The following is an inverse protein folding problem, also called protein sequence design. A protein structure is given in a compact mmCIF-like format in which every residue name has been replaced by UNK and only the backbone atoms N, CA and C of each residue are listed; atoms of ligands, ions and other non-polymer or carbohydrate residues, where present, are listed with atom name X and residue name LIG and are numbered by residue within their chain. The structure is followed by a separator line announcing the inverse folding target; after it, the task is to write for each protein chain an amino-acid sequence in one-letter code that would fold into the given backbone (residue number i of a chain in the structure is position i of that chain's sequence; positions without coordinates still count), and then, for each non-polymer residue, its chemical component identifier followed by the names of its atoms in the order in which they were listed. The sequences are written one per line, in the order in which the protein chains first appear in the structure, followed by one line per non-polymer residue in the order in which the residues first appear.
data_IF_588905358804
#
_entry.id   IF_588905358804
#
_cell.length_a   1.000
_cell.length_b   1.000
_cell.length_c   1.000
_cell.angle_alpha   90.00
_cell.angle_beta   90.00
_cell.angle_gamma   90.00
#
_symmetry.space_group_name_H-M   'P 1'
#
loop_
_entity.id
_entity.type
_entity.pdbx_description
1 polymer ?
#
# COMPACT_ATOMS: atom_id res chain seq x y z
N UNK A 1 -19.42 1.88 4.20
CA UNK A 1 -17.84 1.81 3.94
C UNK A 1 -17.09 2.21 2.69
N UNK A 2 -16.22 2.58 3.47
CA UNK A 2 -15.23 2.91 2.36
C UNK A 2 -14.05 1.97 2.00
N UNK A 3 -13.84 2.19 0.56
CA UNK A 3 -12.42 1.16 0.38
C UNK A 3 -11.72 2.07 -0.24
N UNK A 4 -10.19 2.25 -0.20
CA UNK A 4 -8.96 2.82 -0.36
C UNK A 4 -8.08 1.41 -0.69
N UNK A 5 -7.81 1.59 -2.40
CA UNK A 5 -6.74 0.65 -3.69
C UNK A 5 -6.19 1.25 -3.48
N UNK A 6 -5.03 0.93 -3.70
CA UNK A 6 -3.59 1.50 -3.92
C UNK A 6 -2.63 0.44 -4.77
N UNK A 7 -2.42 0.86 -6.09
CA UNK A 7 -1.19 0.06 -6.90
C UNK A 7 0.33 0.96 -6.75
N UNK A 8 1.08 -0.12 -6.83
CA UNK A 8 2.58 0.33 -7.23
C UNK A 8 3.32 -0.61 -8.18
N UNK A 9 3.83 0.50 -9.02
CA UNK A 9 5.11 0.21 -9.96
C UNK A 9 6.46 0.14 -9.14
N UNK A 10 6.75 -1.02 -9.05
CA UNK A 10 8.26 -0.68 -8.07
C UNK A 10 9.75 0.18 -9.54
N UNK A 11 10.56 0.51 -8.97
CA UNK A 11 11.94 1.05 -9.34
C UNK A 11 12.38 -0.73 -9.79
N UNK A 12 13.55 -0.92 -10.41
CA UNK A 12 14.26 -2.00 -10.35
C UNK A 12 15.25 -2.14 -9.55
N UNK A 13 15.87 -0.61 -9.12
CA UNK A 13 16.81 -0.80 -7.83
C UNK A 13 16.14 0.35 -7.30
N UNK A 14 16.52 0.63 -5.96
CA UNK A 14 16.92 1.72 -4.86
C UNK A 14 17.12 1.16 -3.61
N UNK A 15 17.76 2.05 -3.37
CA UNK A 15 18.11 1.96 -1.61
C UNK A 15 18.78 0.56 -1.68
N UNK A 16 20.14 0.67 -2.62
CA UNK A 16 20.74 -0.57 -2.49
C UNK A 16 20.15 -1.91 -2.57
N UNK A 17 18.71 -2.14 -2.91
CA UNK A 17 18.38 -3.30 -2.99
C UNK A 17 16.84 -3.44 -4.42
N UNK A 18 16.87 -4.48 -5.14
CA UNK A 18 16.19 -5.21 -6.03
C UNK A 18 14.64 -4.57 -5.96
N UNK A 19 14.04 -5.12 -7.08
CA UNK A 19 12.63 -4.75 -6.81
C UNK A 19 12.11 -6.10 -5.85
N UNK A 20 12.33 -7.35 -5.61
CA UNK A 20 11.90 -8.31 -5.13
C UNK A 20 12.14 -7.86 -3.60
N UNK A 21 12.88 -7.04 -3.60
CA UNK A 21 13.42 -7.38 -2.16
C UNK A 21 12.65 -6.32 -1.71
N UNK A 22 12.52 -4.95 -2.22
CA UNK A 22 11.80 -3.97 -1.75
C UNK A 22 10.21 -4.25 -1.79
N UNK A 23 9.92 -4.62 -2.51
CA UNK A 23 8.15 -5.35 -2.86
C UNK A 23 8.02 -5.87 -1.26
N UNK A 24 9.06 -6.99 -0.86
CA UNK A 24 9.00 -7.92 0.21
C UNK A 24 8.83 -6.78 1.36
N UNK A 25 9.96 -6.02 1.28
CA UNK A 25 9.94 -5.06 2.60
C UNK A 25 8.54 -4.24 2.51
N UNK A 26 8.04 -3.80 1.61
CA UNK A 26 6.83 -3.18 1.45
C UNK A 26 5.67 -3.73 1.80
N UNK A 27 5.88 -4.93 1.11
CA UNK A 27 4.59 -5.97 1.65
C UNK A 27 4.16 -6.05 3.11
N UNK A 28 5.70 -6.42 3.98
CA UNK A 28 5.67 -6.88 4.87
C UNK A 28 4.98 -6.06 5.82
N UNK A 29 5.32 -4.35 5.81
CA UNK A 29 5.28 -3.36 6.45
C UNK A 29 3.20 -2.93 6.75
N UNK A 30 3.46 -3.08 5.43
CA UNK A 30 1.82 -3.10 5.42
C UNK A 30 0.80 -4.03 5.85
N UNK A 31 1.59 -4.95 6.11
CA UNK A 31 0.87 -6.10 6.68
C UNK A 31 0.45 -5.76 8.17
N UNK A 32 1.86 -5.57 8.62
CA UNK A 32 2.13 -5.14 9.80
C UNK A 32 0.86 -3.94 10.52
N UNK A 33 0.26 -3.17 9.60
CA UNK A 33 -0.32 -1.97 10.06
C UNK A 33 -1.94 -2.73 10.28
N UNK A 34 -2.93 -3.30 10.34
CA UNK A 34 -3.54 -3.85 11.58
C UNK A 34 -3.58 -3.50 12.44
N UNK A 35 -2.27 -4.87 12.77
CA UNK A 35 -2.30 -4.48 14.40
C UNK A 35 -1.68 -3.52 15.06
N UNK A 36 -1.35 -2.55 14.58
CA UNK A 36 -1.22 -0.63 15.21
C UNK A 36 -1.88 -0.16 14.94
N UNK A 37 -2.75 0.00 13.88
CA UNK A 37 -4.23 1.30 13.13
C UNK A 37 -5.58 0.38 13.34
N UNK A 38 -6.18 0.67 14.56
CA UNK A 38 -7.69 0.33 14.89
C UNK A 38 -8.36 0.23 13.51
N UNK A 39 -8.58 1.55 13.40
CA UNK A 39 -9.87 1.96 12.18
C UNK A 39 -9.44 0.54 10.85
N UNK A 40 -8.62 0.13 10.79
CA UNK A 40 -8.18 -0.35 9.66
C UNK A 40 -9.16 -1.59 9.88
N UNK A 41 -10.05 -2.23 9.13
CA UNK A 41 -10.89 -3.03 8.44
C UNK A 41 -11.01 -4.71 8.25
N UNK A 42 -10.32 -4.14 7.40
CA UNK A 42 -9.40 -5.09 6.43
C UNK A 42 -8.33 -4.66 5.31
N UNK A 43 -7.09 -5.24 5.71
CA UNK A 43 -6.07 -5.20 4.70
C UNK A 43 -5.88 -6.30 3.79
N UNK A 44 -5.47 -6.36 2.41
CA UNK A 44 -4.53 -7.11 1.73
C UNK A 44 -3.88 -6.54 1.30
N UNK A 45 -2.55 -7.45 0.84
CA UNK A 45 -1.78 -6.81 -0.27
C UNK A 45 -1.58 -8.49 -1.07
N UNK A 46 -1.32 -7.83 -2.68
CA UNK A 46 -1.31 -8.60 -3.36
C UNK A 46 -0.30 -8.63 -4.18
N UNK A 47 0.27 -9.59 -4.98
CA UNK A 47 1.35 -9.19 -5.36
C UNK A 47 0.69 -9.72 -7.32
N UNK A 48 1.29 -8.58 -8.27
CA UNK A 48 0.68 -9.32 -9.77
C UNK A 48 1.51 -10.37 -10.20
N UNK A 49 0.78 -10.86 -10.81
CA UNK A 49 0.77 -12.44 -11.64
C UNK A 49 0.57 -12.28 -13.06
N UNK A 50 0.01 -10.96 -13.81
CA UNK A 50 -0.18 -10.33 -15.34
C UNK A 50 0.31 -10.35 -16.04
N UNK A 51 1.40 -9.57 -15.67
CA UNK A 51 3.00 -9.41 -16.28
C UNK A 51 2.37 -8.63 -17.48
N UNK A 52 1.45 -7.93 -17.93
CA UNK A 52 1.27 -6.95 -18.66
C UNK A 52 2.10 -5.80 -19.12
N UNK A 53 1.73 -4.90 -19.90
CA UNK A 53 2.28 -3.70 -20.17
C UNK A 53 0.79 -2.33 -18.57
N UNK A 54 -0.10 -3.13 -18.89
CA UNK A 54 -0.94 -2.61 -17.97
C UNK A 54 -0.99 -2.97 -16.36
N UNK A 55 -0.39 -4.08 -16.22
CA UNK A 55 0.29 -4.35 -15.12
C UNK A 55 0.93 -3.55 -14.27
N UNK A 56 0.41 -3.10 -12.84
CA UNK A 56 1.10 -2.87 -11.59
C UNK A 56 1.79 -4.04 -11.24
N UNK A 57 2.66 -3.67 -10.26
CA UNK A 57 3.47 -4.93 -9.24
C UNK A 57 2.86 -5.22 -8.42
N UNK A 58 2.25 -4.28 -6.93
CA UNK A 58 1.72 -4.38 -6.19
C UNK A 58 0.27 -3.80 -5.94
N UNK A 59 -0.83 -4.35 -4.81
CA UNK A 59 -2.16 -4.04 -4.61
C UNK A 59 -1.98 -3.86 -3.27
N UNK A 60 -2.71 -2.94 -2.80
CA UNK A 60 -3.48 -2.59 -1.92
C UNK A 60 -4.94 -2.42 -1.69
N UNK A 61 -5.16 -3.49 -1.32
CA UNK A 61 -6.86 -3.36 -0.96
C UNK A 61 -7.17 -3.23 0.90
N UNK A 62 -7.58 -2.05 1.14
CA UNK A 62 -8.20 -1.14 2.54
C UNK A 62 -9.06 -1.20 2.60
N UNK A 63 -10.41 -1.69 3.73
CA UNK A 63 -11.35 -0.99 4.15
C UNK A 63 -11.83 -0.38 5.22
N UNK A 64 -12.36 1.07 5.65
CA UNK A 64 -12.60 1.57 6.74
C UNK A 64 -13.97 1.86 6.87
N UNK A 65 -14.43 2.01 7.95
CA UNK A 65 -16.10 1.94 8.03
C UNK A 65 -16.54 3.50 7.83
N UNK A 66 -15.72 4.19 7.63
CA UNK A 66 -15.79 5.78 7.36
C UNK A 66 -15.10 6.59 6.55
N UNK A 67 -15.07 7.42 5.70
CA UNK A 67 -13.62 8.69 5.32
C UNK A 67 -13.20 9.09 6.80
N UNK A 68 -13.93 9.36 8.11
CA UNK A 68 -12.64 10.02 9.00
C UNK A 68 -11.89 8.79 9.10
N UNK A 69 -12.80 7.56 9.54
CA UNK A 69 -11.39 6.68 9.85
C UNK A 69 -9.98 6.73 8.85
N UNK A 70 -10.77 6.55 7.57
CA UNK A 70 -9.60 6.88 6.34
C UNK A 70 -8.59 7.38 6.66
N UNK A 71 -9.43 9.14 7.18
CA UNK A 71 -8.22 9.90 7.20
C UNK A 71 -7.50 9.71 8.55
N UNK A 72 -7.91 8.76 9.33
CA UNK A 72 -7.29 8.82 10.34
C UNK A 72 -6.01 7.74 10.62
N UNK A 73 -6.41 6.69 9.29
CA UNK A 73 -5.06 5.73 8.73
C UNK A 73 -4.61 6.51 8.19
N UNK A 74 -4.53 8.00 7.51
CA UNK A 74 -3.82 8.06 6.65
C UNK A 74 -2.65 9.09 7.36
N UNK A 75 -3.20 10.25 8.06
CA UNK A 75 -2.71 10.38 9.00
C UNK A 75 -1.59 9.88 10.02
N UNK A 76 -1.84 8.86 10.44
CA UNK A 76 -1.47 8.05 11.81
C UNK A 76 0.35 8.03 11.30
N UNK A 77 0.49 7.93 12.52
CA UNK A 77 2.36 7.79 12.47
C UNK A 77 2.83 6.63 11.81
N UNK A 78 2.37 5.51 12.29
CA UNK A 78 2.84 4.02 11.63
C UNK A 78 2.63 4.30 10.28
N UNK A 79 1.57 5.29 9.49
CA UNK A 79 1.24 4.80 8.37
C UNK A 79 2.18 5.92 7.60
N UNK A 80 2.47 6.93 8.04
CA UNK A 80 3.27 7.64 7.77
C UNK A 80 5.24 7.11 7.23
N UNK A 81 4.85 6.81 8.39
CA UNK A 81 6.62 5.55 8.21
C UNK A 81 6.64 4.45 6.72
N UNK A 82 5.37 4.00 6.65
CA UNK A 82 5.34 3.25 5.91
C UNK A 82 5.23 3.57 4.47
N UNK A 83 4.25 4.76 4.13
CA UNK A 83 4.74 5.75 2.91
C UNK A 83 6.00 6.54 2.75
N UNK A 84 6.88 7.07 3.39
CA UNK A 84 8.49 7.46 2.97
C UNK A 84 9.11 6.17 3.23
N UNK A 85 8.86 5.02 3.35
CA UNK A 85 9.51 3.38 2.98
C UNK A 85 8.60 3.20 1.25
N UNK A 86 7.94 3.67 0.85
CA UNK A 86 7.23 3.12 -0.33
C UNK A 86 7.41 4.16 -1.25
N UNK A 87 7.34 5.56 -1.03
CA UNK A 87 8.11 6.56 -1.54
C UNK A 87 9.24 6.51 -2.56
N UNK A 88 10.30 6.04 -1.25
CA UNK A 88 11.71 5.34 -1.87
C UNK A 88 12.20 4.83 -2.95
N UNK A 89 10.94 3.88 -2.67
CA UNK A 89 11.33 2.85 -4.12
C UNK A 89 10.51 2.11 -5.18
N UNK A 90 9.13 3.07 -5.17
CA UNK A 90 8.22 3.06 -6.26
C UNK A 90 8.66 3.65 -7.40
N UNK A 91 8.26 3.67 -8.69
CA UNK A 91 7.99 4.55 -9.80
C UNK A 91 6.96 5.24 -10.20
N UNK A 92 5.61 4.49 -10.03
CA UNK A 92 4.21 4.91 -10.16
C UNK A 92 3.66 4.45 -8.88
N UNK A 93 2.59 5.37 -8.30
CA UNK A 93 1.43 4.90 -7.91
C UNK A 93 0.00 5.41 -8.49
N UNK A 94 -1.23 4.81 -8.21
CA UNK A 94 -2.32 5.14 -8.62
C UNK A 94 -3.26 4.28 -7.26
N UNK A 95 -4.23 5.37 -7.20
CA UNK A 95 -4.84 5.15 -5.91
C UNK A 95 -6.58 5.76 -6.34
N UNK A 96 -7.68 4.28 -6.06
CA UNK A 96 -8.78 4.62 -5.75
C UNK A 96 -9.64 4.87 -4.71
N UNK A 97 -10.48 5.97 -3.96
CA UNK A 97 -11.41 5.49 -3.04
C UNK A 97 -12.41 5.66 -3.46
N UNK A 98 -13.50 4.90 -2.63
CA UNK A 98 -14.84 5.13 -2.79
C UNK A 98 -15.71 4.30 -1.91
N UNK A 99 -16.88 4.89 -1.99
CA UNK A 99 -18.12 4.19 -0.70
C UNK A 99 -18.80 3.62 -1.53
N UNK A 100 -19.04 2.52 -0.41
CA UNK A 100 -20.39 1.33 -1.08
C UNK A 100 -21.02 0.84 0.08
#
# INVERSE_FOLDING_TARGET
MVTHIVFWRFLDEANGQDREANMERVSSALQALPALIPEIETLEVGRDFNRSGAAFDLALYTRFASREHLATYQAHPEHQKVKDLVVAVVAETAVVDYES
#
